data_IF_742349394914
#
_entry.id   IF_742349394914
#
_cell.length_a   1.000
_cell.length_b   1.000
_cell.length_c   1.000
_cell.angle_alpha   90.00
_cell.angle_beta   90.00
_cell.angle_gamma   90.00
#
_symmetry.space_group_name_H-M   'P 1'
#
loop_
_entity.id
_entity.type
_entity.pdbx_description
1 polymer ?
#
# COMPACT_ATOMS: atom_id res chain seq x y z
N UNK A 1 -35.17 19.19 -38.22
CA UNK A 1 -35.33 18.67 -36.81
C UNK A 1 -34.48 17.74 -36.53
N UNK A 2 -34.10 16.52 -37.09
CA UNK A 2 -32.93 15.34 -36.88
C UNK A 2 -31.55 16.44 -36.76
N UNK A 3 -31.10 17.02 -38.11
CA UNK A 3 -30.04 17.60 -38.20
C UNK A 3 -29.48 18.70 -37.63
N UNK A 4 -30.28 18.99 -36.39
CA UNK A 4 -30.01 19.77 -35.30
C UNK A 4 -29.55 19.32 -34.11
N UNK A 5 -30.59 17.64 -33.66
CA UNK A 5 -30.00 17.04 -32.60
C UNK A 5 -29.15 16.50 -32.59
N UNK A 6 -28.78 15.57 -34.09
CA UNK A 6 -27.34 15.09 -34.21
C UNK A 6 -26.17 15.84 -34.37
N UNK A 7 -26.27 17.47 -34.37
CA UNK A 7 -24.83 18.25 -34.06
C UNK A 7 -24.95 18.73 -32.78
N UNK A 8 -25.90 18.80 -32.01
CA UNK A 8 -25.80 18.77 -30.44
C UNK A 8 -25.12 17.45 -29.89
N UNK A 9 -25.61 16.29 -30.32
CA UNK A 9 -25.04 15.38 -29.60
C UNK A 9 -23.79 14.82 -30.08
N UNK A 10 -23.60 15.36 -30.99
CA UNK A 10 -21.58 15.59 -31.57
C UNK A 10 -20.74 16.57 -30.44
N UNK A 11 -21.58 17.73 -30.89
CA UNK A 11 -21.12 18.61 -29.83
C UNK A 11 -21.15 18.31 -28.36
N UNK A 12 -21.75 17.29 -27.58
CA UNK A 12 -21.45 17.05 -25.88
C UNK A 12 -20.79 15.91 -25.84
N UNK A 13 -20.31 15.25 -27.21
CA UNK A 13 -19.44 14.04 -26.93
C UNK A 13 -17.74 14.55 -27.08
N UNK A 14 -17.66 15.60 -28.16
CA UNK A 14 -16.24 16.76 -28.29
C UNK A 14 -16.33 17.16 -26.95
N UNK A 15 -17.48 17.80 -25.82
CA UNK A 15 -16.56 18.37 -24.67
C UNK A 15 -16.38 17.21 -23.36
N UNK A 16 -16.86 16.00 -23.59
CA UNK A 16 -16.51 14.85 -22.42
C UNK A 16 -14.84 15.01 -22.68
N UNK A 17 -14.64 14.87 -23.76
CA UNK A 17 -12.75 14.47 -24.16
C UNK A 17 -12.04 15.39 -23.64
N UNK A 18 -12.33 16.87 -23.44
CA UNK A 18 -11.55 18.04 -22.42
C UNK A 18 -11.85 17.91 -21.17
N UNK A 19 -12.73 17.20 -20.88
CA UNK A 19 -12.65 16.76 -19.14
C UNK A 19 -11.75 15.36 -18.29
N UNK A 20 -11.03 14.79 -19.26
CA UNK A 20 -10.66 13.78 -18.80
C UNK A 20 -8.71 14.18 -19.39
N UNK A 21 -8.43 15.45 -19.43
CA UNK A 21 -6.82 15.44 -19.55
C UNK A 21 -6.53 16.48 -18.54
N UNK A 22 -7.05 16.19 -17.50
CA UNK A 22 -6.30 16.41 -16.01
C UNK A 22 -5.51 15.43 -15.89
N UNK A 23 -4.63 15.05 -16.12
CA UNK A 23 -3.28 14.31 -16.00
C UNK A 23 -2.75 15.08 -14.78
N UNK A 24 -3.18 14.39 -13.58
CA UNK A 24 -2.25 14.41 -12.02
C UNK A 24 -1.07 14.71 -12.59
N UNK A 25 -0.09 15.97 -12.67
CA UNK A 25 1.36 15.48 -12.28
C UNK A 25 1.54 15.43 -10.90
N UNK A 26 1.55 14.17 -10.46
CA UNK A 26 1.73 13.63 -9.55
C UNK A 26 3.06 13.52 -9.60
N UNK A 27 3.87 14.81 -8.93
CA UNK A 27 5.30 14.57 -8.54
C UNK A 27 5.97 12.97 -8.04
N UNK A 28 5.99 12.06 -7.94
CA UNK A 28 6.11 10.61 -7.83
C UNK A 28 7.10 10.96 -6.98
N UNK A 29 7.11 11.77 -5.48
CA UNK A 29 7.98 11.44 -4.50
C UNK A 29 8.43 11.01 -4.47
N UNK A 30 9.65 10.30 -4.83
CA UNK A 30 10.29 9.21 -4.83
C UNK A 30 11.00 9.02 -3.76
N UNK A 31 10.34 9.14 -2.69
CA UNK A 31 11.01 8.98 -0.53
C UNK A 31 11.00 7.15 -1.13
N UNK A 32 12.00 7.01 -0.80
CA UNK A 32 12.40 5.52 -0.71
C UNK A 32 11.70 4.94 0.19
N UNK A 33 10.90 3.99 0.26
CA UNK A 33 10.43 3.40 1.59
C UNK A 33 11.13 2.02 1.62
N UNK A 34 11.17 1.49 2.31
CA UNK A 34 11.93 0.02 2.90
C UNK A 34 10.44 -1.10 2.94
N UNK A 35 10.60 -2.12 3.08
CA UNK A 35 9.81 -3.06 2.66
C UNK A 35 9.06 -3.36 3.82
N UNK A 36 8.79 -3.08 4.99
CA UNK A 36 8.59 -3.32 6.44
C UNK A 36 7.48 -2.37 6.50
N UNK A 37 7.40 -1.27 5.81
CA UNK A 37 6.87 -0.20 6.07
C UNK A 37 4.88 -0.36 5.16
N UNK A 38 5.43 -1.54 4.07
CA UNK A 38 4.81 -1.78 2.87
C UNK A 38 3.93 -3.10 3.53
N UNK A 39 2.87 -3.08 3.76
CA UNK A 39 2.53 -4.38 5.12
C UNK A 39 1.11 -4.20 3.86
N UNK A 40 0.38 -3.21 3.62
CA UNK A 40 -0.27 -3.78 3.06
C UNK A 40 -0.14 -4.27 1.41
N UNK A 41 0.82 -4.86 0.95
CA UNK A 41 1.06 -5.55 -0.21
C UNK A 41 1.53 -6.71 0.02
N UNK A 42 1.97 -7.15 1.41
CA UNK A 42 2.31 -9.09 1.99
C UNK A 42 0.92 -9.02 2.94
N UNK A 43 0.34 -8.18 3.70
CA UNK A 43 -0.96 -9.14 4.59
C UNK A 43 -1.99 -9.58 3.74
N UNK A 44 -2.51 -9.75 2.60
CA UNK A 44 -3.17 -10.58 2.08
C UNK A 44 -2.35 -12.00 1.44
N UNK A 45 -0.70 -12.03 1.62
CA UNK A 45 -0.85 -13.31 1.54
C UNK A 45 0.06 -13.58 2.85
N UNK A 46 -0.09 -13.45 4.05
CA UNK A 46 0.09 -14.09 5.43
C UNK A 46 -1.10 -14.32 6.32
N UNK A 47 -2.39 -14.05 5.32
CA UNK A 47 -3.82 -14.60 5.79
C UNK A 47 -4.04 -16.09 5.97
N UNK A 48 -4.53 -16.09 7.34
CA UNK A 48 -4.40 -17.48 7.53
C UNK A 48 -3.01 -18.53 7.57
N UNK A 49 -2.37 -18.18 7.52
CA UNK A 49 -0.64 -18.33 7.50
C UNK A 49 -0.40 -18.26 9.06
N UNK A 50 0.60 -19.20 9.71
CA UNK A 50 1.50 -19.58 10.54
C UNK A 50 2.67 -18.95 10.09
N UNK A 51 2.47 -17.69 10.35
CA UNK A 51 4.07 -16.80 9.85
C UNK A 51 5.29 -16.85 11.29
N UNK A 52 6.67 -17.02 10.57
CA UNK A 52 7.60 -17.29 11.46
C UNK A 52 8.31 -15.83 11.25
N UNK A 53 8.33 -15.06 12.27
CA UNK A 53 9.21 -13.64 11.97
C UNK A 53 11.05 -13.47 12.41
N UNK A 54 12.03 -13.33 11.33
CA UNK A 54 13.42 -13.18 11.36
C UNK A 54 13.29 -11.89 11.64
N UNK A 55 13.74 -11.42 13.01
CA UNK A 55 14.24 -9.83 13.49
C UNK A 55 14.73 -9.21 14.51
N UNK A 56 15.29 -8.18 14.78
CA UNK A 56 16.05 -7.63 15.52
C UNK A 56 15.27 -6.55 16.22
N UNK A 57 15.92 -6.29 17.33
CA UNK A 57 15.36 -4.32 17.51
C UNK A 57 15.23 -3.02 17.02
N UNK A 58 16.15 -3.24 15.81
CA UNK A 58 15.99 -2.73 14.69
C UNK A 58 14.57 -2.97 13.59
N UNK A 59 14.28 -3.74 13.85
CA UNK A 59 13.19 -4.29 13.15
C UNK A 59 11.66 -3.14 13.00
N UNK A 60 11.70 -1.63 13.09
CA UNK A 60 10.56 -1.35 13.21
C UNK A 60 9.87 -0.29 12.19
N UNK A 61 8.14 -0.17 12.20
CA UNK A 61 7.83 0.78 11.48
C UNK A 61 6.97 1.78 12.26
N UNK A 62 7.83 3.16 11.93
CA UNK A 62 7.32 4.25 12.66
C UNK A 62 7.38 4.05 14.25
N UNK A 63 8.33 3.42 14.59
CA UNK A 63 8.13 3.40 16.20
C UNK A 63 7.79 1.86 16.63
N UNK A 64 7.02 1.43 15.65
CA UNK A 64 6.53 0.23 16.18
C UNK A 64 7.31 -0.82 15.78
N UNK A 65 7.32 -1.95 16.67
CA UNK A 65 8.29 -3.19 16.25
C UNK A 65 7.23 -4.20 15.63
N UNK A 66 7.35 -4.25 14.20
CA UNK A 66 6.88 -5.12 13.19
C UNK A 66 6.13 -6.56 13.67
N UNK A 67 6.76 -6.86 15.19
CA UNK A 67 5.89 -7.80 15.33
C UNK A 67 4.73 -7.48 15.87
N UNK A 68 4.72 -6.72 16.74
CA UNK A 68 3.07 -5.95 17.13
C UNK A 68 2.15 -5.58 16.22
N UNK A 69 3.03 -5.03 15.30
CA UNK A 69 2.17 -4.04 13.92
C UNK A 69 1.78 -4.67 13.31
N UNK A 70 2.62 -6.53 12.83
CA UNK A 70 1.76 -8.08 11.99
C UNK A 70 0.24 -8.46 13.37
N UNK A 71 1.01 -8.46 14.47
CA UNK A 71 -0.26 -9.15 15.44
C UNK A 71 -1.24 -7.93 15.75
N UNK A 72 -1.06 -6.56 15.63
CA UNK A 72 -2.01 -6.05 15.72
C UNK A 72 -3.26 -6.04 13.93
N UNK A 73 -2.20 -6.66 13.04
CA UNK A 73 -2.96 -6.31 11.66
C UNK A 73 -3.74 -7.73 11.99
N UNK A 74 -3.77 -9.34 12.65
CA UNK A 74 -4.54 -10.01 12.79
C UNK A 74 -3.21 -11.15 12.14
N UNK A 75 -2.24 -10.94 11.99
CA UNK A 75 -1.19 -11.53 11.69
C UNK A 75 -1.25 -12.77 12.40
N UNK A 76 -1.16 -14.40 12.52
CA UNK A 76 -0.45 -15.50 13.34
C UNK A 76 0.66 -15.47 13.12
N UNK A 77 1.67 -14.59 13.75
CA UNK A 77 3.08 -14.11 14.44
C UNK A 77 2.93 -16.10 15.26
N UNK A 78 3.49 -17.06 15.02
CA UNK A 78 4.29 -18.42 16.12
C UNK A 78 5.04 -18.52 16.47
N UNK A 79 6.38 -18.06 15.40
CA UNK A 79 7.91 -17.99 15.80
C UNK A 79 8.36 -16.79 15.77
N UNK A 80 9.55 -16.20 16.21
CA UNK A 80 10.39 -15.26 16.50
C UNK A 80 11.42 -16.23 16.22
N UNK A 81 12.64 -15.12 15.02
CA UNK A 81 13.67 -16.05 15.13
C UNK A 81 14.64 -14.65 15.57
N UNK A 82 15.78 -14.78 16.42
CA UNK A 82 16.65 -13.69 16.82
C UNK A 82 18.07 -13.81 16.73
N UNK A 83 18.83 -12.91 15.71
CA UNK A 83 20.19 -13.66 15.48
C UNK A 83 21.20 -13.30 16.87
N UNK A 84 21.14 -12.20 17.94
CA UNK A 84 21.98 -12.48 19.28
C UNK A 84 21.42 -11.51 20.31
N UNK A 85 20.96 -10.75 20.32
CA UNK A 85 20.66 -9.44 21.54
C UNK A 85 19.02 -9.75 21.47
N UNK A 86 18.27 -10.74 21.30
CA UNK A 86 17.33 -11.18 21.31
C UNK A 86 16.38 -10.14 19.83
N UNK A 87 14.93 -9.81 19.87
CA UNK A 87 13.85 -9.01 19.38
C UNK A 87 13.89 -7.37 19.81
N UNK A 88 14.12 -6.91 21.62
CA UNK A 88 13.39 -6.03 22.26
C UNK A 88 14.14 -5.11 22.54
N UNK A 89 15.64 -5.81 22.13
CA UNK A 89 17.13 -5.30 22.65
C UNK A 89 17.13 -4.47 24.72
N UNK A 90 16.02 -5.55 25.24
CA UNK A 90 16.44 -5.49 26.93
C UNK A 90 17.23 -6.59 27.10
#
# INVERSE_FOLDING_TARGET
MLIRILVILQCLMLSACALHSAADSSSVDTTMSVGAVQYQQYLPQLEGKRVGLVVNQTSQVDGIHIVDLLRDKGVNVTKIFAPEHGFRGD
#
